data_IF_197165341392
#
_entry.id   IF_197165341392
#
_cell.length_a   1.000
_cell.length_b   1.000
_cell.length_c   1.000
_cell.angle_alpha   90.00
_cell.angle_beta   90.00
_cell.angle_gamma   90.00
#
_symmetry.space_group_name_H-M   'P 1'
#
loop_
_entity.id
_entity.type
_entity.pdbx_description
1 polymer ?
#
# COMPACT_ATOMS: atom_id res chain seq x y z
N UNK A 1 -19.77 -13.20 -11.23
CA UNK A 1 -18.77 -11.35 -10.79
C UNK A 1 -18.07 -12.02 -9.63
N UNK A 2 -16.92 -11.06 -10.26
CA UNK A 2 -15.67 -11.13 -9.37
C UNK A 2 -15.93 -10.26 -7.76
N UNK A 3 -15.45 -11.55 -7.51
CA UNK A 3 -15.74 -10.98 -5.60
C UNK A 3 -13.66 -10.75 -5.44
N UNK A 4 -13.38 -9.40 -5.31
CA UNK A 4 -11.79 -8.97 -5.40
C UNK A 4 -11.71 -9.04 -3.54
N UNK A 5 -10.66 -9.46 -2.96
CA UNK A 5 -10.50 -9.53 -1.33
C UNK A 5 -9.88 -8.06 -1.06
N UNK A 6 -9.56 -6.80 -1.86
CA UNK A 6 -9.37 -5.64 -2.02
C UNK A 6 -8.99 -4.74 -3.23
N UNK A 7 -8.78 -3.38 -2.74
CA UNK A 7 -8.47 -2.99 -4.16
C UNK A 7 -6.94 -2.53 -4.27
N UNK A 8 -5.91 -2.63 -4.79
CA UNK A 8 -4.69 -2.60 -4.38
C UNK A 8 -3.86 -1.38 -5.65
N UNK A 9 -3.37 -0.12 -5.49
CA UNK A 9 -2.57 0.87 -5.66
C UNK A 9 -0.74 0.61 -5.57
N UNK A 10 -0.47 -0.02 -6.89
CA UNK A 10 0.83 -0.41 -7.26
C UNK A 10 1.31 0.85 -8.12
N UNK A 11 2.60 1.56 -7.19
CA UNK A 11 2.94 2.81 -7.64
C UNK A 11 4.87 2.16 -7.62
N UNK A 12 5.09 2.70 -9.28
CA UNK A 12 6.48 2.02 -9.88
C UNK A 12 6.61 2.47 -11.05
N UNK A 13 7.90 3.16 -11.22
CA UNK A 13 7.94 3.96 -12.21
C UNK A 13 8.61 3.08 -13.37
N UNK A 14 8.96 1.38 -13.25
CA UNK A 14 9.51 0.58 -13.91
C UNK A 14 8.43 -0.04 -14.02
N UNK A 15 8.12 -0.16 -15.72
CA UNK A 15 7.39 -0.92 -16.31
C UNK A 15 7.25 -2.14 -15.77
N UNK A 16 7.83 -3.40 -15.92
CA UNK A 16 8.31 -4.47 -16.40
C UNK A 16 7.90 -4.51 -14.40
N UNK A 17 8.43 -4.31 -13.69
CA UNK A 17 8.12 -4.36 -12.12
C UNK A 17 6.63 -3.88 -11.96
N UNK A 18 5.98 -3.07 -12.75
CA UNK A 18 4.39 -2.45 -12.36
C UNK A 18 3.76 -3.63 -12.97
N UNK A 19 4.37 -4.41 -13.84
CA UNK A 19 2.92 -5.20 -14.75
C UNK A 19 3.32 -5.96 -13.96
N UNK A 20 4.30 -7.26 -13.75
CA UNK A 20 4.50 -8.14 -12.90
C UNK A 20 3.70 -8.14 -11.63
N UNK A 21 3.95 -7.27 -10.78
CA UNK A 21 3.27 -7.24 -9.37
C UNK A 21 1.68 -7.23 -9.47
N UNK A 22 1.13 -6.17 -10.67
CA UNK A 22 0.18 -6.42 -10.84
C UNK A 22 -0.52 -7.99 -11.66
N UNK A 23 -0.02 -8.73 -12.42
CA UNK A 23 0.03 -9.81 -12.79
C UNK A 23 -0.37 -10.96 -11.73
N UNK A 24 0.79 -10.31 -10.63
CA UNK A 24 0.30 -11.62 -9.43
C UNK A 24 -0.29 -11.51 -8.67
N UNK A 25 -0.50 -10.28 -8.53
CA UNK A 25 -2.15 -9.95 -7.33
C UNK A 25 -3.07 -10.18 -7.93
N UNK A 26 -3.59 -9.90 -8.92
CA UNK A 26 -4.53 -10.09 -9.67
C UNK A 26 -4.73 -11.85 -9.94
N UNK A 27 -3.72 -12.64 -10.35
CA UNK A 27 -3.89 -13.88 -9.94
C UNK A 27 -4.36 -14.35 -8.23
N UNK A 28 -4.15 -13.73 -7.50
CA UNK A 28 -4.15 -13.78 -5.71
C UNK A 28 -5.59 -13.03 -5.43
N UNK A 29 -6.87 -13.14 -6.67
CA UNK A 29 -7.75 -12.13 -6.60
C UNK A 29 -7.93 -10.51 -5.80
N UNK A 30 -6.77 -9.88 -6.09
CA UNK A 30 -6.55 -8.79 -5.70
C UNK A 30 -6.89 -7.77 -6.70
N UNK A 31 -7.62 -6.66 -7.25
CA UNK A 31 -7.98 -5.51 -8.05
C UNK A 31 -7.08 -4.92 -8.28
N UNK A 32 -5.88 -4.51 -8.99
CA UNK A 32 -5.26 -4.04 -8.98
C UNK A 32 -5.53 -2.78 -10.46
N UNK A 33 -4.89 -1.60 -9.53
CA UNK A 33 -4.48 -0.48 -10.02
C UNK A 33 -3.37 0.30 -10.04
N UNK A 34 -2.45 0.88 -10.94
CA UNK A 34 -1.59 1.32 -11.47
C UNK A 34 -0.91 2.59 -11.25
N UNK A 35 -0.07 3.32 -10.55
CA UNK A 35 0.82 4.52 -11.10
C UNK A 35 2.36 4.47 -11.70
N UNK A 36 2.25 5.20 -12.55
CA UNK A 36 4.08 5.38 -13.30
C UNK A 36 5.05 6.10 -12.08
N UNK A 37 3.99 7.03 -11.33
CA UNK A 37 4.41 8.42 -10.47
C UNK A 37 4.18 8.33 -9.39
N UNK A 38 4.69 9.63 -8.48
CA UNK A 38 3.82 10.20 -7.49
C UNK A 38 2.39 10.97 -7.30
N UNK A 39 2.74 11.67 -8.80
CA UNK A 39 1.83 12.69 -9.39
C UNK A 39 0.67 11.79 -9.85
N UNK A 40 1.59 10.35 -10.27
CA UNK A 40 -0.07 10.20 -10.70
C UNK A 40 -0.60 9.08 -9.88
N UNK A 41 -0.31 8.91 -8.96
CA UNK A 41 -0.90 8.05 -7.58
C UNK A 41 -1.62 8.88 -6.75
N UNK A 42 -1.12 10.59 -6.82
CA UNK A 42 -1.93 11.46 -6.16
C UNK A 42 -3.07 11.51 -6.98
N UNK A 43 -3.13 12.04 -8.08
CA UNK A 43 -4.08 12.13 -8.74
C UNK A 43 -5.61 11.02 -8.73
N UNK A 44 -4.85 9.42 -8.41
CA UNK A 44 -5.69 8.35 -8.37
C UNK A 44 -6.66 8.19 -6.84
N UNK A 45 -5.63 8.71 -5.73
CA UNK A 45 -6.13 8.34 -4.51
C UNK A 45 -7.48 9.30 -4.36
N UNK A 46 -7.16 10.31 -5.02
CA UNK A 46 -8.39 11.29 -5.18
C UNK A 46 -9.71 10.74 -5.45
N UNK A 47 -9.38 9.91 -6.47
CA UNK A 47 -10.93 9.62 -7.12
C UNK A 47 -10.82 8.18 -6.78
N UNK A 48 -10.30 7.64 -6.39
CA UNK A 48 -10.80 6.10 -6.01
C UNK A 48 -9.77 5.59 -4.59
N UNK A 49 -10.73 5.29 -3.64
CA UNK A 49 -10.17 4.66 -2.36
C UNK A 49 -9.73 3.07 -2.55
N UNK A 50 -7.90 2.92 -1.87
CA UNK A 50 -7.61 2.03 -2.18
C UNK A 50 -7.72 1.25 -0.73
N UNK A 51 -7.74 0.13 -0.49
CA UNK A 51 -7.24 -0.80 0.70
C UNK A 51 -5.52 -1.28 0.95
N UNK A 52 -5.26 -0.77 0.10
CA UNK A 52 -3.49 -0.88 0.28
C UNK A 52 -2.71 0.00 -1.02
N UNK A 53 -2.04 0.44 -0.83
CA UNK A 53 -0.85 1.01 -1.63
C UNK A 53 0.59 0.18 -1.43
N UNK A 54 1.14 -0.27 -2.57
CA UNK A 54 2.76 -0.73 -2.94
C UNK A 54 3.03 0.22 -3.60
N UNK A 55 4.17 1.14 -2.86
CA UNK A 55 4.98 1.79 -3.47
C UNK A 55 6.41 2.18 -3.18
N UNK A 56 7.05 2.09 -4.73
CA UNK A 56 8.28 2.53 -4.60
C UNK A 56 9.26 3.41 -4.03
N UNK A 57 10.38 3.59 -3.20
CA UNK A 57 10.70 4.57 -2.88
C UNK A 57 11.19 5.51 -3.65
N UNK A 58 12.48 4.68 -4.48
CA UNK A 58 13.33 5.46 -5.72
C UNK A 58 12.18 5.74 -7.01
N UNK A 59 11.72 6.96 -7.36
CA UNK A 59 11.13 7.57 -8.35
C UNK A 59 11.37 8.77 -8.79
N UNK A 60 11.91 9.10 -10.17
CA UNK A 60 12.09 10.68 -10.82
C UNK A 60 11.45 11.76 -9.92
N UNK A 61 11.51 12.47 -9.82
CA UNK A 61 10.82 13.43 -9.48
C UNK A 61 10.70 13.38 -8.14
N UNK A 62 9.19 13.08 -7.82
CA UNK A 62 8.96 12.86 -6.35
C UNK A 62 9.14 11.10 -5.94
N UNK A 63 9.77 10.93 -4.82
CA UNK A 63 10.21 9.67 -4.18
C UNK A 63 8.74 9.52 -3.40
N UNK A 64 8.92 7.80 -2.86
CA UNK A 64 7.70 7.55 -2.16
C UNK A 64 7.69 7.98 -1.15
N UNK A 65 9.28 8.72 -0.18
CA UNK A 65 9.09 9.25 1.05
C UNK A 65 7.92 10.43 0.83
N UNK A 66 8.14 11.27 -0.09
CA UNK A 66 7.65 12.34 -0.69
C UNK A 66 6.50 12.38 -0.80
N UNK A 67 5.58 11.18 -0.94
CA UNK A 67 4.62 11.41 -1.92
C UNK A 67 3.54 10.38 0.32
N UNK A 68 4.18 9.91 0.44
CA UNK A 68 3.90 9.65 2.15
C UNK A 68 3.02 11.12 3.03
N UNK A 69 4.54 11.88 2.56
CA UNK A 69 4.76 12.95 3.31
C UNK A 69 3.41 14.07 3.25
N UNK A 70 2.87 14.52 2.18
CA UNK A 70 2.32 15.11 1.15
C UNK A 70 1.00 14.72 1.29
N UNK A 71 0.82 13.36 1.42
CA UNK A 71 -0.28 12.72 1.73
C UNK A 71 -0.93 12.11 3.02
N UNK A 72 0.28 12.81 3.60
CA UNK A 72 -0.46 12.09 5.10
C UNK A 72 -1.66 12.55 5.68
N UNK A 73 -2.17 13.93 6.08
CA UNK A 73 -3.66 14.14 6.25
C UNK A 73 -5.10 13.78 5.94
N UNK A 74 -4.70 13.07 4.69
CA UNK A 74 -5.50 12.63 3.35
C UNK A 74 -5.80 11.21 3.20
N UNK A 75 -4.67 10.23 4.17
CA UNK A 75 -5.10 9.01 3.00
C UNK A 75 -4.39 8.22 4.78
N UNK A 76 -5.45 7.63 4.77
CA UNK A 76 -5.47 6.60 5.74
C UNK A 76 -4.97 5.11 5.03
N UNK A 77 -4.99 5.04 4.21
CA UNK A 77 -4.55 3.72 3.19
C UNK A 77 -2.81 3.50 3.62
N UNK A 78 -2.64 1.62 4.42
CA UNK A 78 -1.74 1.23 4.70
C UNK A 78 -0.92 1.61 3.47
N UNK A 79 0.52 1.83 3.44
CA UNK A 79 1.22 1.69 2.59
C UNK A 79 2.48 0.45 3.10
N UNK A 80 2.91 0.14 2.00
CA UNK A 80 3.92 -0.88 1.94
C UNK A 80 4.96 -0.84 0.91
N UNK A 81 6.09 -0.02 1.27
CA UNK A 81 7.26 0.23 0.73
C UNK A 81 7.96 -0.47 0.21
N UNK A 82 8.62 -0.53 -0.88
CA UNK A 82 9.59 -0.99 -1.56
C UNK A 82 11.01 -0.21 -1.56
N UNK A 83 12.22 -0.93 -1.66
CA UNK A 83 13.22 -0.15 -0.91
C UNK A 83 14.46 -0.75 -1.73
N UNK A 84 14.98 0.03 -2.05
CA UNK A 84 16.48 -0.51 -2.39
C UNK A 84 17.52 -1.48 -1.08
N UNK A 85 18.29 -2.59 -1.80
CA UNK A 85 18.52 -3.64 -1.03
C UNK A 85 19.62 -2.84 -0.31
N UNK A 86 20.01 -2.80 1.00
CA UNK A 86 20.75 -2.38 2.08
C UNK A 86 20.61 -1.27 2.27
N UNK A 87 19.75 -0.15 1.88
CA UNK A 87 19.16 0.86 1.98
C UNK A 87 18.81 1.15 4.01
N UNK A 88 18.99 1.16 5.09
CA UNK A 88 18.39 1.08 6.07
C UNK A 88 18.20 2.23 6.43
N UNK A 89 18.63 3.37 5.44
CA UNK A 89 18.23 4.56 6.06
C UNK A 89 16.70 5.38 5.58
N UNK A 90 16.61 4.35 4.33
CA UNK A 90 15.37 4.55 3.83
C UNK A 90 14.54 4.12 4.78
N UNK A 91 14.63 2.84 4.68
CA UNK A 91 13.95 2.07 5.51
C UNK A 91 13.06 3.00 6.66
N UNK A 92 14.27 3.26 7.95
CA UNK A 92 13.52 4.05 8.84
C UNK A 92 13.11 5.07 8.68
N UNK A 93 13.49 6.03 7.29
CA UNK A 93 12.68 7.22 7.20
C UNK A 93 11.41 6.81 6.93
N UNK A 94 11.19 5.87 5.99
CA UNK A 94 9.33 4.59 5.85
C UNK A 94 8.95 5.09 6.61
N UNK A 95 9.24 4.01 7.72
CA UNK A 95 8.81 4.12 9.19
C UNK A 95 8.18 5.56 10.06
N UNK A 96 9.10 6.13 9.87
CA UNK A 96 8.54 7.12 10.74
C UNK A 96 7.98 8.32 9.48
N UNK A 97 8.00 8.55 8.94
CA UNK A 97 6.71 8.99 7.48
C UNK A 97 5.42 8.51 7.60
N UNK A 98 5.47 6.96 7.90
CA UNK A 98 4.00 6.44 8.38
C UNK A 98 3.77 5.09 7.62
N UNK A 99 4.79 4.70 7.04
CA UNK A 99 4.89 3.16 6.64
C UNK A 99 4.24 2.39 7.24
N UNK A 100 3.62 1.16 6.99
CA UNK A 100 3.13 0.11 7.56
C UNK A 100 4.16 -0.64 7.22
N UNK A 101 4.63 -1.25 6.40
CA UNK A 101 5.86 -2.28 6.40
C UNK A 101 6.63 -2.23 4.74
N UNK A 102 7.73 -2.19 5.01
CA UNK A 102 8.57 -2.49 3.99
C UNK A 102 9.15 -3.49 3.54
N UNK A 103 9.44 -3.61 1.96
CA UNK A 103 10.07 -4.89 1.41
C UNK A 103 11.17 -4.39 0.37
N UNK A 104 12.27 -5.18 0.93
CA UNK A 104 13.57 -4.74 -0.06
C UNK A 104 13.33 -5.56 -1.61
N UNK A 105 14.16 -4.72 -2.55
CA UNK A 105 14.30 -5.34 -4.13
C UNK A 105 15.63 -6.47 -4.25
N UNK A 106 15.66 -7.40 -4.63
CA UNK A 106 14.51 -7.98 -5.16
C UNK A 106 13.61 -8.69 -4.47
N UNK A 107 12.54 -8.74 -4.41
CA UNK A 107 11.84 -9.50 -3.43
C UNK A 107 10.86 -10.95 -3.93
N UNK A 108 10.50 -12.04 -3.17
CA UNK A 108 10.00 -12.52 -3.64
C UNK A 108 8.60 -12.33 -3.77
N UNK A 109 7.54 -12.58 -5.09
CA UNK A 109 6.15 -12.25 -5.34
C UNK A 109 5.53 -12.80 -4.12
N UNK A 110 5.61 -14.03 -3.83
CA UNK A 110 5.07 -14.85 -2.63
C UNK A 110 5.05 -13.97 -1.13
N UNK A 111 6.42 -13.02 -0.84
CA UNK A 111 6.08 -12.56 0.15
C UNK A 111 5.74 -11.13 0.47
N UNK A 112 5.06 -10.22 -0.74
CA UNK A 112 4.46 -9.00 -0.83
C UNK A 112 3.02 -9.55 -0.86
N UNK A 113 3.09 -10.97 -0.89
CA UNK A 113 1.40 -11.27 -0.76
C UNK A 113 1.02 -11.53 0.78
N UNK A 114 2.00 -12.28 1.24
CA UNK A 114 1.55 -12.46 2.65
C UNK A 114 2.08 -10.93 3.53
N UNK A 115 2.84 -10.12 3.36
CA UNK A 115 2.27 -8.94 3.65
C UNK A 115 1.41 -7.84 3.65
N UNK A 116 0.85 -8.26 2.37
CA UNK A 116 -0.02 -7.34 2.15
C UNK A 116 -1.73 -8.11 2.94
N UNK A 117 -1.29 -9.42 3.02
CA UNK A 117 -2.83 -9.87 3.80
C UNK A 117 -2.53 -9.71 5.12
N UNK A 118 -1.20 -9.44 5.67
CA UNK A 118 -1.24 -9.28 6.77
C UNK A 118 -1.79 -8.33 7.36
N UNK A 119 -1.43 -7.08 6.87
CA UNK A 119 -1.64 -5.49 7.00
C UNK A 119 -3.49 -5.34 6.85
N UNK A 120 -4.13 -6.25 5.88
CA UNK A 120 -5.63 -5.85 5.80
C UNK A 120 -6.12 -6.84 6.44
N UNK A 121 -5.56 -8.17 7.38
CA UNK A 121 -5.80 -8.42 8.22
C UNK A 121 -6.13 -7.98 9.64
N UNK A 122 -4.86 -7.15 9.45
CA UNK A 122 -5.59 -6.45 10.85
C UNK A 122 -6.02 -5.42 10.70
N UNK A 123 -6.26 -4.43 9.38
CA UNK A 123 -7.07 -3.16 9.41
C UNK A 123 -8.31 -3.74 9.51
N UNK A 124 -8.81 -5.03 9.10
CA UNK A 124 -10.41 -5.66 9.67
C UNK A 124 -10.58 -5.88 11.06
N UNK A 125 -9.92 -6.39 11.62
CA UNK A 125 -9.69 -6.27 13.10
C UNK A 125 -10.17 -5.50 13.44
N UNK A 126 -9.21 -4.34 13.37
CA UNK A 126 -9.16 -2.89 13.87
C UNK A 126 -10.88 -2.16 14.06
N UNK A 127 -11.61 -2.70 12.62
CA UNK A 127 -12.21 -1.84 12.12
C UNK A 127 -13.60 -2.76 12.94
N UNK A 128 -13.85 -3.60 13.19
CA UNK A 128 -14.72 -4.90 14.30
C UNK A 128 -14.23 -4.51 15.43
N UNK A 129 -13.29 -4.21 15.63
CA UNK A 129 -13.32 -3.48 17.21
C UNK A 129 -13.96 -2.34 17.08
N UNK A 130 -13.85 -1.37 16.58
CA UNK A 130 -14.21 -0.02 16.59
C UNK A 130 -16.10 -0.46 16.54
N UNK A 131 -16.83 -1.17 15.93
CA UNK A 131 -17.66 -1.07 15.54
C UNK A 131 -18.24 -1.94 17.13
N UNK A 132 -17.79 -2.69 17.13
CA UNK A 132 -18.16 -3.22 18.30
C UNK A 132 -18.08 -2.60 19.35
N UNK A 133 -17.50 -1.91 19.79
CA UNK A 133 -17.34 -0.40 20.62
C UNK A 133 -17.97 0.10 21.30
N UNK A 134 -18.39 0.53 19.56
CA UNK A 134 -19.45 1.94 19.36
C UNK A 134 -20.75 0.91 19.54
N UNK A 135 -21.08 -0.02 18.89
CA UNK A 135 -22.40 -0.71 19.72
C UNK A 135 -22.31 -0.87 21.28
N UNK A 136 -21.77 -1.03 21.82
CA UNK A 136 -21.33 -1.14 23.08
C UNK A 136 -21.92 0.49 23.77
N UNK A 137 -21.06 1.34 23.55
CA UNK A 137 -21.93 2.83 24.04
C UNK A 137 -23.31 2.79 23.83
N UNK A 138 -23.44 2.45 22.63
CA UNK A 138 -24.82 2.68 22.19
C UNK A 138 -26.09 2.02 22.95
N UNK A 139 -25.48 0.78 23.65
CA UNK A 139 -26.63 0.39 24.14
C UNK A 139 -27.07 0.38 25.80
N UNK A 140 -26.21 1.41 25.83
CA UNK A 140 -26.66 2.27 27.46
C UNK A 140 -27.85 3.32 27.64
#
# INVERSE_FOLDING_TARGET
MDNFLAHILVVDDDDGIRSLVKKFLNENNYLVTTADSAEDASDKIKIIKFDLIVLDIMMPGKNGLEFIEENKKNLDTPVILLTAKGEAKERIEGLEVGADDYLPKPFEPKELILRIKNILDKTKKTEQKRIIEFENVKID
#
